data_IF_173896165951
#
_entry.id   IF_173896165951
#
_cell.length_a   1.000
_cell.length_b   1.000
_cell.length_c   1.000
_cell.angle_alpha   90.00
_cell.angle_beta   90.00
_cell.angle_gamma   90.00
#
_symmetry.space_group_name_H-M   'P 1'
#
loop_
_entity.id
_entity.type
_entity.pdbx_description
1 polymer ?
#
# COMPACT_ATOMS: atom_id res chain seq x y z
N UNK A 1 6.03 -16.35 -11.91
CA UNK A 1 6.29 -16.16 -10.20
C UNK A 1 6.67 -17.23 -9.83
N UNK A 2 6.82 -17.15 -8.64
CA UNK A 2 6.96 -19.05 -7.80
C UNK A 2 5.92 -19.29 -7.45
N UNK A 3 5.74 -20.54 -7.45
CA UNK A 3 4.55 -21.52 -7.00
C UNK A 3 4.11 -21.20 -5.75
N UNK A 4 5.17 -20.86 -4.72
CA UNK A 4 4.94 -20.54 -3.64
C UNK A 4 4.38 -19.32 -3.12
N UNK A 5 4.65 -18.06 -4.35
CA UNK A 5 3.74 -16.64 -4.33
C UNK A 5 2.32 -16.95 -5.05
N UNK A 6 2.18 -17.85 -5.58
CA UNK A 6 0.59 -17.94 -6.20
C UNK A 6 0.10 -18.75 -4.73
N UNK A 7 0.30 -19.31 -3.71
CA UNK A 7 -0.35 -20.34 -2.69
C UNK A 7 -0.18 -19.32 -2.15
N UNK A 8 0.72 -18.33 -1.24
CA UNK A 8 0.46 -17.31 -0.16
C UNK A 8 -0.19 -16.15 -0.82
N UNK A 9 -0.20 -15.64 -1.82
CA UNK A 9 -1.45 -14.80 -2.35
C UNK A 9 -2.55 -15.41 -2.91
N UNK A 10 -3.01 -16.58 -2.59
CA UNK A 10 -4.69 -17.17 -2.44
C UNK A 10 -4.59 -16.91 -1.12
N UNK A 11 -4.24 -17.34 -0.04
CA UNK A 11 -4.09 -17.63 1.44
C UNK A 11 -4.36 -16.75 1.91
N UNK A 12 -4.28 -15.06 1.64
CA UNK A 12 -4.53 -14.05 1.99
C UNK A 12 -5.95 -13.28 1.29
N UNK A 13 -6.06 -14.08 0.19
CA UNK A 13 -7.27 -13.71 -0.79
C UNK A 13 -8.58 -14.22 0.08
N UNK A 14 -8.55 -15.74 -0.08
CA UNK A 14 -9.53 -16.89 1.14
C UNK A 14 -9.29 -16.30 2.54
N UNK A 15 -8.24 -15.68 3.02
CA UNK A 15 -8.74 -14.90 4.22
C UNK A 15 -10.16 -14.24 4.35
N UNK A 16 -9.48 -12.91 3.27
CA UNK A 16 -10.09 -12.10 3.49
C UNK A 16 -11.65 -12.14 3.45
N UNK A 17 -11.71 -12.97 2.05
CA UNK A 17 -13.27 -13.60 1.58
C UNK A 17 -14.33 -14.19 2.41
N UNK A 18 -13.20 -15.23 3.50
CA UNK A 18 -14.01 -16.13 4.42
C UNK A 18 -14.25 -15.26 5.90
N UNK A 19 -13.46 -13.46 5.94
CA UNK A 19 -13.81 -12.97 6.97
C UNK A 19 -14.83 -12.21 6.46
N UNK A 20 -14.96 -11.89 5.45
CA UNK A 20 -16.40 -11.20 4.57
C UNK A 20 -17.87 -11.77 4.90
N UNK A 21 -17.57 -12.56 4.16
CA UNK A 21 -18.68 -13.73 4.21
C UNK A 21 -19.43 -14.13 5.58
N UNK A 22 -18.03 -14.30 6.76
CA UNK A 22 -19.03 -14.87 8.17
C UNK A 22 -19.15 -13.47 8.86
N UNK A 23 -18.54 -12.28 8.20
CA UNK A 23 -18.94 -10.81 9.40
C UNK A 23 -20.08 -10.55 8.59
N UNK A 24 -20.43 -10.58 7.25
CA UNK A 24 -21.89 -10.48 6.09
C UNK A 24 -23.06 -11.63 6.63
N UNK A 25 -22.96 -12.16 7.51
CA UNK A 25 -24.15 -13.16 7.39
C UNK A 25 -24.47 -12.94 9.40
N UNK A 26 -23.19 -12.23 9.97
CA UNK A 26 -23.58 -12.18 11.38
C UNK A 26 -24.99 -10.50 11.08
N UNK A 27 -24.03 -9.57 9.74
CA UNK A 27 -24.79 -7.99 9.77
C UNK A 27 -26.17 -8.80 9.33
N UNK A 28 -26.40 -9.49 8.36
CA UNK A 28 -27.57 -9.96 8.06
C UNK A 28 -28.98 -10.97 9.20
N UNK A 29 -28.45 -10.43 10.42
CA UNK A 29 -28.67 -11.23 12.07
C UNK A 29 -28.58 -13.04 11.40
N UNK A 30 -27.85 -13.66 11.13
CA UNK A 30 -27.36 -14.86 11.53
C UNK A 30 -26.51 -14.88 12.72
N UNK A 31 -26.73 -15.45 14.17
CA UNK A 31 -25.82 -15.13 15.33
C UNK A 31 -24.94 -16.12 15.12
N UNK A 32 -23.81 -15.39 15.54
CA UNK A 32 -22.49 -16.79 15.30
C UNK A 32 -21.76 -16.54 16.64
N UNK A 33 -21.71 -17.30 17.25
CA UNK A 33 -21.11 -16.99 18.61
C UNK A 33 -21.77 -16.41 19.48
N UNK A 34 -22.63 -16.06 19.16
CA UNK A 34 -23.87 -15.11 20.19
C UNK A 34 -23.24 -13.69 20.11
N UNK A 35 -22.67 -13.54 18.82
CA UNK A 35 -22.53 -11.81 18.21
C UNK A 35 -23.52 -11.48 17.43
N UNK A 36 -24.24 -10.71 17.46
CA UNK A 36 -25.07 -9.56 16.82
C UNK A 36 -24.58 -8.20 16.08
N UNK A 37 -24.67 -7.83 15.05
CA UNK A 37 -24.18 -7.22 14.48
C UNK A 37 -25.13 -5.72 15.11
N UNK A 38 -24.07 -4.20 15.34
CA UNK A 38 -25.16 -3.47 15.55
C UNK A 38 -24.65 -2.50 15.04
N UNK A 39 -25.94 -2.71 14.35
CA UNK A 39 -25.99 -1.31 13.08
C UNK A 39 -26.22 0.18 13.58
N UNK A 40 -26.49 0.32 15.08
CA UNK A 40 -26.45 1.54 15.25
C UNK A 40 -25.24 2.17 16.02
N UNK A 41 -23.99 1.22 16.00
CA UNK A 41 -22.70 2.06 16.07
C UNK A 41 -22.36 2.59 14.56
N UNK A 42 -22.43 1.50 13.95
CA UNK A 42 -22.24 1.80 12.03
C UNK A 42 -22.87 3.35 11.97
N UNK A 43 -24.40 3.24 11.95
CA UNK A 43 -25.28 4.06 12.09
C UNK A 43 -25.03 5.71 12.63
N UNK A 44 -24.25 5.53 13.96
CA UNK A 44 -23.81 6.84 15.18
C UNK A 44 -22.22 6.78 14.35
N UNK A 45 -21.29 6.22 13.70
CA UNK A 45 -20.18 6.40 13.16
C UNK A 45 -20.07 7.19 12.02
N UNK A 46 -21.24 6.47 11.47
CA UNK A 46 -21.60 7.65 10.24
C UNK A 46 -22.64 9.05 10.22
N UNK A 47 -23.15 9.13 11.29
CA UNK A 47 -23.63 10.05 12.04
C UNK A 47 -23.47 11.25 12.80
N UNK A 48 -22.68 10.64 13.53
CA UNK A 48 -21.46 11.57 14.31
C UNK A 48 -20.89 12.11 13.66
N UNK A 49 -21.11 13.40 13.99
CA UNK A 49 -20.01 14.34 13.67
C UNK A 49 -18.69 13.86 13.72
N UNK A 50 -17.93 13.66 12.85
CA UNK A 50 -16.57 12.90 12.60
C UNK A 50 -15.35 13.97 12.81
N UNK A 51 -15.52 15.34 13.99
CA UNK A 51 -14.64 16.19 13.79
C UNK A 51 -14.83 16.86 11.90
N UNK A 52 -15.99 16.82 11.57
CA UNK A 52 -15.83 17.08 10.26
C UNK A 52 -14.70 16.68 9.42
N UNK A 53 -14.50 17.72 8.68
CA UNK A 53 -12.62 17.53 8.06
C UNK A 53 -11.75 17.04 8.67
N UNK A 54 -11.45 17.22 9.74
CA UNK A 54 -10.96 17.12 10.33
C UNK A 54 -10.39 15.22 10.49
N UNK A 55 -11.38 14.75 11.03
CA UNK A 55 -11.28 13.32 10.96
C UNK A 55 -11.17 12.55 9.70
N UNK A 56 -11.45 13.48 8.72
CA UNK A 56 -11.61 13.25 7.02
C UNK A 56 -9.69 12.90 6.93
N UNK A 57 -9.17 14.31 7.11
CA UNK A 57 -7.83 15.06 7.17
C UNK A 57 -6.78 13.63 8.27
N UNK A 58 -7.61 13.86 9.22
CA UNK A 58 -6.18 12.67 10.11
C UNK A 58 -6.37 11.21 9.41
N UNK A 59 -7.28 11.14 9.03
CA UNK A 59 -7.46 9.53 8.98
C UNK A 59 -7.00 9.15 7.27
N UNK A 60 -7.19 10.49 6.58
CA UNK A 60 -6.68 10.47 4.69
C UNK A 60 -4.98 9.55 4.92
N UNK A 61 -4.00 10.05 5.68
CA UNK A 61 -3.06 9.52 5.62
C UNK A 61 -2.33 8.32 5.62
N UNK A 62 -2.94 7.89 6.80
CA UNK A 62 -2.92 6.10 7.45
C UNK A 62 -3.76 5.58 6.45
N UNK A 63 -5.50 6.05 5.40
CA UNK A 63 -5.92 5.68 4.78
C UNK A 63 -4.96 5.14 2.74
N UNK A 64 -4.58 6.20 2.68
CA UNK A 64 -3.59 6.26 1.64
C UNK A 64 -2.29 5.54 1.30
N UNK A 65 -1.61 5.23 2.63
CA UNK A 65 -0.98 4.38 2.76
C UNK A 65 -1.34 3.18 2.96
N UNK A 66 -2.23 2.55 3.15
CA UNK A 66 -2.85 1.21 2.79
C UNK A 66 -2.96 0.99 1.82
N UNK A 67 -2.90 1.45 0.84
CA UNK A 67 -3.50 1.03 -0.88
C UNK A 67 -2.16 1.47 -1.79
N UNK A 68 -0.79 1.69 -1.22
CA UNK A 68 0.23 1.74 -1.40
C UNK A 68 0.61 0.44 -1.77
N UNK A 69 1.37 0.10 -3.03
CA UNK A 69 1.70 -1.02 -3.58
C UNK A 69 1.04 -1.41 -5.16
N UNK A 70 0.01 -0.82 -5.43
CA UNK A 70 -0.85 -1.06 -6.33
C UNK A 70 0.18 -0.55 -7.64
N UNK A 71 1.26 0.32 -7.77
CA UNK A 71 1.86 1.14 -8.09
C UNK A 71 3.21 -0.76 -9.03
N UNK A 72 3.37 -1.64 -8.30
CA UNK A 72 3.78 -2.75 -9.25
C UNK A 72 3.26 -3.12 -10.35
N UNK A 73 2.05 -2.66 -10.77
CA UNK A 73 1.44 -3.78 -11.99
C UNK A 73 2.16 -2.72 -13.44
N UNK A 74 2.38 -1.45 -13.17
CA UNK A 74 3.23 -0.40 -13.60
C UNK A 74 4.74 -1.00 -13.94
N UNK A 75 5.09 -1.69 -12.88
CA UNK A 75 6.42 -2.27 -13.60
C UNK A 75 6.43 -3.96 -14.39
N UNK A 76 5.53 -4.52 -13.72
CA UNK A 76 5.12 -5.72 -14.16
C UNK A 76 4.51 -5.97 -15.98
N UNK A 77 4.09 -4.59 -16.08
CA UNK A 77 3.90 -4.09 -17.40
C UNK A 77 4.87 -3.99 -18.63
N UNK A 78 5.57 -3.86 -17.79
CA UNK A 78 7.68 -3.85 -18.86
C UNK A 78 7.82 -5.58 -19.19
N UNK A 79 7.05 -6.34 -18.38
CA UNK A 79 7.79 -7.72 -18.53
C UNK A 79 6.42 -8.40 -19.42
N UNK A 80 5.67 -7.61 -19.33
CA UNK A 80 4.04 -8.53 -19.60
C UNK A 80 3.90 -8.42 -21.27
N UNK A 81 3.57 -9.61 -21.89
CA UNK A 81 3.14 -10.00 -22.93
C UNK A 81 1.90 -9.22 -23.34
N UNK A 82 1.92 -8.37 -24.39
CA UNK A 82 0.53 -7.48 -24.48
C UNK A 82 -0.18 -6.83 -23.98
N UNK A 83 0.76 -6.41 -22.68
CA UNK A 83 0.78 -5.11 -21.83
C UNK A 83 -0.71 -4.21 -21.98
N UNK A 84 -0.78 -3.80 -22.97
CA UNK A 84 -1.99 -2.79 -23.32
C UNK A 84 -3.28 -3.62 -23.96
N UNK A 85 -3.68 -5.08 -23.62
CA UNK A 85 -4.84 -5.28 -23.16
C UNK A 85 -4.84 -6.12 -21.90
N UNK A 86 -3.42 -6.12 -21.49
CA UNK A 86 -3.67 -7.24 -19.86
C UNK A 86 -3.64 -6.15 -18.72
N UNK A 87 -2.48 -5.09 -18.86
CA UNK A 87 -2.41 -4.06 -17.62
C UNK A 87 -3.72 -3.38 -17.36
N UNK A 88 -4.67 -2.27 -18.10
CA UNK A 88 -5.69 -2.16 -17.87
C UNK A 88 -7.11 -3.19 -17.22
N UNK A 89 -6.54 -4.41 -17.69
CA UNK A 89 -7.92 -5.31 -17.07
C UNK A 89 -7.22 -5.30 -15.86
N UNK A 90 -6.02 -5.88 -15.89
CA UNK A 90 -5.79 -6.36 -14.27
C UNK A 90 -5.65 -5.21 -13.08
N UNK A 91 -5.40 -3.88 -13.52
CA UNK A 91 -5.65 -2.57 -12.86
C UNK A 91 -7.25 -2.47 -12.44
N UNK A 92 -7.87 -2.77 -13.84
CA UNK A 92 -9.56 -2.47 -13.20
C UNK A 92 -10.22 -3.73 -11.73
N UNK A 93 -9.70 -4.73 -12.00
CA UNK A 93 -9.81 -5.80 -11.02
C UNK A 93 -9.58 -5.41 -9.64
N UNK A 94 -7.76 -5.37 -9.89
CA UNK A 94 -7.11 -4.85 -8.77
C UNK A 94 -7.91 -3.81 -8.20
N UNK A 95 -8.01 -2.82 -8.76
CA UNK A 95 -8.68 -1.50 -8.00
C UNK A 95 -10.12 -1.84 -7.07
N UNK A 96 -11.06 -2.80 -8.68
CA UNK A 96 -12.40 -2.46 -7.51
C UNK A 96 -12.32 -4.08 -6.14
N UNK A 97 -11.63 -4.66 -6.54
CA UNK A 97 -11.56 -5.76 -5.69
C UNK A 97 -10.21 -5.09 -4.51
N UNK A 98 -9.34 -4.49 -4.02
CA UNK A 98 -8.82 -3.85 -3.12
C UNK A 98 -10.12 -2.64 -2.23
N UNK A 99 -10.75 -2.14 -3.37
CA UNK A 99 -11.50 -0.79 -2.48
C UNK A 99 -12.79 -1.86 -2.27
N UNK A 100 -13.52 -2.56 -3.04
CA UNK A 100 -14.17 -2.97 -2.65
C UNK A 100 -14.44 -3.95 -1.08
N UNK A 101 -13.10 -4.95 -0.97
CA UNK A 101 -12.98 -5.60 -0.11
C UNK A 101 -12.75 -4.68 1.09
N UNK A 102 -11.96 -3.80 0.92
CA UNK A 102 -11.18 -3.24 1.89
C UNK A 102 -12.77 -2.00 2.87
N UNK A 103 -13.31 -1.59 2.10
CA UNK A 103 -14.20 -0.51 2.31
C UNK A 103 -15.07 -1.61 3.33
N UNK A 104 -15.79 -3.07 2.30
CA UNK A 104 -16.65 -3.96 3.17
C UNK A 104 -15.76 -4.75 4.42
N UNK A 105 -14.28 -4.77 4.66
CA UNK A 105 -13.84 -4.92 6.14
C UNK A 105 -13.81 -4.28 7.06
N UNK A 106 -13.62 -2.55 6.74
CA UNK A 106 -14.28 -1.72 7.25
C UNK A 106 -15.45 -1.07 8.04
N UNK A 107 -16.20 -1.84 7.09
CA UNK A 107 -17.72 -1.34 7.84
C UNK A 107 -18.11 -2.48 8.37
N UNK A 108 -17.44 -4.03 8.28
CA UNK A 108 -17.91 -5.20 9.15
C UNK A 108 -16.93 -4.82 10.59
N UNK A 109 -16.26 -4.68 10.67
CA UNK A 109 -15.42 -4.05 11.85
C UNK A 109 -15.91 -3.25 12.52
N UNK A 110 -16.52 -2.04 12.01
CA UNK A 110 -17.51 -0.86 12.76
C UNK A 110 -18.71 -1.77 13.28
N UNK A 111 -19.73 -2.30 12.21
CA UNK A 111 -20.50 -2.48 12.70
C UNK A 111 -20.68 -4.17 13.76
N UNK A 112 -19.91 -4.73 13.34
CA UNK A 112 -19.62 -5.87 14.77
C UNK A 112 -18.49 -5.51 16.12
N UNK A 113 -17.40 -4.36 15.77
CA UNK A 113 -16.89 -3.81 17.19
C UNK A 113 -16.84 -2.99 17.77
N UNK A 114 -17.66 -2.59 18.75
CA UNK A 114 -17.87 -1.04 19.57
C UNK A 114 -16.31 -0.39 19.42
N UNK A 115 -16.35 0.90 19.06
CA UNK A 115 -15.14 1.23 19.02
C UNK A 115 -14.36 1.41 20.00
N UNK A 116 -14.77 1.52 21.26
CA UNK A 116 -13.86 1.31 22.48
C UNK A 116 -13.43 0.44 22.69
N UNK A 117 -13.52 -0.88 22.23
CA UNK A 117 -12.88 -1.75 21.96
C UNK A 117 -11.78 -2.34 21.46
N UNK A 118 -11.38 -1.37 20.36
CA UNK A 118 -10.42 -1.05 19.16
C UNK A 118 -8.60 -1.02 20.32
N UNK A 119 -8.54 -2.29 20.62
CA UNK A 119 -6.37 -1.98 20.86
C UNK A 119 -5.89 -1.66 19.96
N UNK A 120 -4.97 -1.09 19.91
CA UNK A 120 -3.61 -0.82 19.42
C UNK A 120 -3.16 -2.28 19.05
N UNK A 121 -2.61 -2.50 19.56
CA UNK A 121 -1.99 -3.66 20.17
C UNK A 121 -1.96 -4.93 19.27
N UNK A 122 -3.98 -5.47 18.82
CA UNK A 122 -4.77 -6.19 18.25
C UNK A 122 -4.99 -5.71 17.28
N UNK A 123 -4.96 -7.11 16.50
CA UNK A 123 -5.63 -6.80 14.99
C UNK A 123 -7.32 -7.15 15.04
N UNK A 124 -7.87 -5.94 14.52
CA UNK A 124 -9.38 -5.97 14.63
C UNK A 124 -9.68 -7.01 14.54
N UNK A 125 -9.45 -7.61 13.44
CA UNK A 125 -10.06 -8.84 12.23
C UNK A 125 -9.82 -10.02 13.56
N UNK A 126 -9.00 -10.45 14.40
CA UNK A 126 -8.67 -11.07 15.11
C UNK A 126 -9.59 -10.82 16.30
N UNK A 127 -9.81 -9.75 17.02
CA UNK A 127 -10.90 -9.38 17.59
C UNK A 127 -11.74 -9.59 17.48
N UNK A 128 -12.76 -9.45 16.41
CA UNK A 128 -13.78 -10.20 15.51
C UNK A 128 -13.98 -11.51 15.83
N UNK A 129 -12.86 -12.41 15.49
CA UNK A 129 -13.34 -13.71 15.51
C UNK A 129 -13.20 -14.71 17.24
N UNK A 130 -12.99 -13.77 18.04
CA UNK A 130 -12.72 -13.92 19.48
C UNK A 130 -14.39 -13.75 19.97
N UNK A 131 -14.92 -12.61 19.26
CA UNK A 131 -16.06 -12.14 19.68
C UNK A 131 -17.03 -13.48 19.09
N UNK A 132 -16.94 -13.88 18.03
CA UNK A 132 -17.48 -15.01 17.34
C UNK A 132 -17.36 -16.47 18.04
N UNK A 133 -17.00 -16.28 18.83
CA UNK A 133 -16.65 -17.76 19.64
C UNK A 133 -15.85 -18.94 18.76
N UNK A 134 -14.92 -19.09 17.78
CA UNK A 134 -14.82 -19.82 17.26
C UNK A 134 -13.49 -20.37 17.60
N UNK A 135 -13.49 -21.22 18.36
CA UNK A 135 -12.20 -22.13 18.61
C UNK A 135 -10.68 -21.75 17.22
N UNK A 136 -9.86 -21.59 17.62
CA UNK A 136 -8.81 -21.57 17.26
C UNK A 136 -8.76 -20.86 15.59
N UNK A 137 -9.78 -20.10 15.77
CA UNK A 137 -9.80 -19.11 14.37
C UNK A 137 -8.69 -18.04 14.72
N UNK A 138 -9.03 -17.15 15.58
CA UNK A 138 -7.90 -16.02 16.04
C UNK A 138 -5.94 -16.63 15.62
N UNK A 139 -6.03 -17.98 15.96
CA UNK A 139 -4.63 -18.37 15.45
C UNK A 139 -4.35 -18.66 14.22
N UNK A 140 -5.26 -18.74 13.45
CA UNK A 140 -5.74 -19.51 12.01
C UNK A 140 -5.40 -18.16 11.18
N UNK A 141 -5.85 -16.89 11.88
CA UNK A 141 -6.06 -15.67 10.81
C UNK A 141 -4.40 -14.92 11.66
N UNK A 142 -3.96 -15.13 12.52
CA UNK A 142 -2.60 -14.63 12.75
C UNK A 142 -1.71 -15.48 11.79
N UNK A 143 -1.98 -16.72 11.65
CA UNK A 143 -1.00 -17.46 10.86
C UNK A 143 -1.25 -17.01 9.16
N UNK A 144 -2.16 -16.99 8.83
CA UNK A 144 -2.96 -16.31 7.28
C UNK A 144 -1.65 -14.60 7.32
N UNK A 145 -1.93 -13.89 8.93
CA UNK A 145 -1.59 -12.79 8.65
C UNK A 145 -0.19 -12.83 8.13
N UNK A 146 0.67 -13.30 9.03
CA UNK A 146 2.22 -13.78 8.72
C UNK A 146 2.37 -14.15 7.52
N UNK A 147 1.75 -15.28 6.86
CA UNK A 147 1.88 -15.46 5.53
C UNK A 147 1.69 -14.82 4.70
N UNK A 148 0.81 -13.65 4.62
CA UNK A 148 0.70 -12.69 3.68
C UNK A 148 1.38 -11.39 4.24
N UNK A 149 1.77 -11.16 5.19
CA UNK A 149 3.65 -10.15 5.50
C UNK A 149 4.82 -10.61 4.95
N UNK A 150 4.71 -11.97 4.40
CA UNK A 150 5.81 -12.60 4.06
C UNK A 150 6.05 -12.60 1.95
N UNK A 151 4.63 -12.54 1.61
CA UNK A 151 4.39 -12.50 0.26
C UNK A 151 4.52 -10.50 -0.03
N UNK A 152 3.84 -9.60 0.93
CA UNK A 152 4.40 -8.96 0.87
C UNK A 152 5.72 -8.36 0.93
N UNK A 153 6.50 -9.02 1.68
CA UNK A 153 7.82 -8.57 1.85
C UNK A 153 8.81 -9.18 0.34
N UNK A 154 8.50 -10.05 -0.16
CA UNK A 154 8.67 -10.67 -1.54
C UNK A 154 8.45 -10.06 -2.49
N UNK A 155 7.53 -9.75 -2.92
CA UNK A 155 6.98 -8.63 -3.77
C UNK A 155 7.30 -7.43 -3.48
N UNK A 156 7.61 -6.36 -2.75
CA UNK A 156 8.71 -5.32 -2.46
C UNK A 156 10.10 -5.78 -2.64
N UNK A 157 10.69 -6.54 -2.37
CA UNK A 157 12.14 -6.91 -2.46
C UNK A 157 12.42 -7.31 -4.00
N UNK A 158 11.12 -7.57 -5.07
CA UNK A 158 11.19 -7.40 -6.32
C UNK A 158 10.72 -6.29 -6.52
N UNK A 159 9.90 -5.67 -6.37
CA UNK A 159 10.04 -4.00 -7.02
C UNK A 159 11.38 -3.18 -6.73
N UNK A 160 11.81 -3.77 -5.37
CA UNK A 160 13.14 -2.54 -5.60
C UNK A 160 14.13 -2.93 -6.13
N UNK A 161 14.67 -3.94 -6.31
CA UNK A 161 15.27 -4.58 -7.31
C UNK A 161 15.61 -4.39 -8.41
N UNK A 162 14.14 -4.61 -9.03
CA UNK A 162 13.73 -4.04 -10.24
C UNK A 162 13.73 -2.74 -10.89
N UNK A 163 13.73 -1.97 -9.75
CA UNK A 163 13.47 -0.49 -9.79
C UNK A 163 15.05 0.16 -10.04
N UNK A 164 15.53 -0.37 -8.67
CA UNK A 164 17.18 -0.40 -8.59
C UNK A 164 17.94 -0.30 -10.05
N UNK A 165 17.91 -1.70 -10.70
CA UNK A 165 18.13 -2.28 -11.70
C UNK A 165 17.75 -1.14 -13.28
N UNK A 166 16.73 -0.89 -13.27
CA UNK A 166 16.06 0.36 -14.18
C UNK A 166 16.97 1.41 -14.08
N UNK A 167 17.53 2.25 -12.79
CA UNK A 167 18.02 3.36 -12.57
C UNK A 167 19.63 3.21 -12.99
N UNK A 168 20.02 1.66 -13.18
CA UNK A 168 21.15 1.13 -13.50
C UNK A 168 21.46 1.73 -14.83
N UNK A 169 20.59 1.57 -15.09
CA UNK A 169 20.55 1.62 -17.11
C UNK A 169 20.08 3.11 -17.78
N UNK A 170 19.91 4.07 -16.72
CA UNK A 170 19.84 5.37 -16.63
C UNK A 170 21.05 6.10 -15.97
N UNK A 171 22.17 5.55 -15.89
CA UNK A 171 23.25 5.97 -15.11
C UNK A 171 23.03 6.57 -13.59
N UNK A 172 21.50 6.28 -13.22
CA UNK A 172 21.35 6.61 -11.83
C UNK A 172 22.05 5.61 -10.54
N UNK A 173 22.00 4.84 -10.67
CA UNK A 173 22.10 3.74 -9.52
C UNK A 173 23.82 3.13 -10.03
N UNK A 174 24.84 2.40 -8.99
CA UNK A 174 25.64 1.61 -9.17
C UNK A 174 25.67 0.99 -10.38
N UNK A 175 26.32 0.70 -10.89
CA UNK A 175 26.89 -0.20 -11.96
C UNK A 175 26.69 -1.85 -12.07
N UNK A 176 26.85 -2.16 -10.24
CA UNK A 176 27.08 -3.65 -9.77
C UNK A 176 25.30 -4.03 -10.23
N UNK A 177 24.41 -3.10 -9.96
CA UNK A 177 23.11 -3.62 -9.64
C UNK A 177 22.40 -3.80 -10.96
N UNK A 178 23.23 -3.25 -12.15
CA UNK A 178 22.71 -2.74 -13.59
C UNK A 178 22.86 -4.44 -14.31
N UNK A 179 23.53 -5.34 -13.82
CA UNK A 179 23.83 -7.00 -14.30
C UNK A 179 22.64 -7.88 -14.48
N UNK A 180 22.51 -8.50 -15.47
CA UNK A 180 21.60 -9.92 -14.93
C UNK A 180 22.55 -10.86 -14.96
N UNK A 181 21.60 -12.08 -14.11
CA UNK A 181 22.22 -13.60 -14.94
C UNK A 181 21.85 -14.01 -15.86
N UNK A 182 21.72 -15.13 -16.60
CA UNK A 182 21.48 -15.81 -17.39
C UNK A 182 19.81 -16.51 -17.41
N UNK A 183 19.26 -16.07 -16.19
CA UNK A 183 17.61 -16.15 -15.72
C UNK A 183 16.82 -14.91 -15.78
N UNK A 184 17.56 -13.57 -16.62
CA UNK A 184 17.27 -12.62 -16.57
C UNK A 184 17.27 -11.73 -15.38
N UNK A 185 17.55 -12.51 -14.16
CA UNK A 185 17.38 -11.79 -12.67
C UNK A 185 18.62 -10.77 -12.06
N UNK A 186 18.34 -9.09 -11.71
CA UNK A 186 19.60 -8.66 -11.41
C UNK A 186 19.89 -8.60 -9.81
N UNK A 187 20.63 -10.08 -9.84
CA UNK A 187 21.11 -10.39 -8.37
C UNK A 187 21.61 -9.52 -7.84
N UNK A 188 22.33 -8.25 -7.91
CA UNK A 188 23.10 -7.51 -7.03
C UNK A 188 22.26 -7.12 -6.74
N UNK A 189 21.30 -6.17 -7.36
CA UNK A 189 20.14 -6.01 -6.99
C UNK A 189 19.62 -5.91 -5.84
N UNK A 190 18.87 -7.35 -6.44
CA UNK A 190 18.17 -8.48 -5.31
C UNK A 190 18.83 -8.31 -3.99
N UNK A 191 20.14 -8.79 -4.28
CA UNK A 191 21.20 -8.82 -2.62
C UNK A 191 21.17 -7.51 -2.07
N UNK A 192 20.94 -6.47 -2.75
CA UNK A 192 21.22 -5.31 -1.84
C UNK A 192 19.54 -4.61 -1.14
N UNK A 193 18.45 -5.31 -1.88
CA UNK A 193 17.22 -4.79 -1.25
C UNK A 193 16.93 -6.06 -0.22
N UNK A 194 17.50 -6.92 -0.22
CA UNK A 194 17.50 -8.01 0.85
C UNK A 194 18.50 -7.58 1.79
N UNK A 195 19.73 -7.35 1.60
CA UNK A 195 20.18 -6.76 3.02
C UNK A 195 19.26 -5.72 3.65
N UNK A 196 19.00 -4.79 2.92
CA UNK A 196 18.69 -3.18 3.66
C UNK A 196 17.24 -3.60 4.59
N UNK A 197 16.40 -4.45 3.67
CA UNK A 197 15.57 -5.38 4.13
C UNK A 197 16.12 -5.98 5.75
N UNK A 198 16.88 -6.65 5.66
CA UNK A 198 17.03 -7.39 7.08
C UNK A 198 17.45 -6.55 7.91
N UNK A 199 18.31 -5.85 7.62
CA UNK A 199 18.83 -4.84 8.49
C UNK A 199 17.79 -4.05 8.80
N UNK A 200 16.70 -3.62 8.42
CA UNK A 200 16.15 -2.13 8.46
C UNK A 200 15.14 -3.26 9.71
N UNK A 201 15.11 -4.89 9.57
CA UNK A 201 14.08 -5.24 10.47
C UNK A 201 14.61 -5.78 11.68
N UNK A 202 16.05 -6.24 11.68
CA UNK A 202 16.90 -6.57 12.74
C UNK A 202 17.10 -5.03 13.80
N UNK A 203 17.32 -3.96 12.82
CA UNK A 203 17.36 -2.62 13.85
C UNK A 203 15.73 -2.37 14.40
N UNK A 204 14.55 -2.74 13.28
CA UNK A 204 13.33 -2.13 14.47
C UNK A 204 13.38 -3.75 15.52
N UNK A 205 14.03 -4.42 15.24
CA UNK A 205 13.75 -5.41 16.94
C UNK A 205 14.31 -5.38 17.82
N UNK A 206 15.80 -4.98 17.41
CA UNK A 206 16.59 -4.61 18.51
C UNK A 206 16.08 -2.83 19.57
N UNK A 207 15.54 -1.65 18.39
CA UNK A 207 15.31 -0.73 18.82
C UNK A 207 13.46 -0.50 18.70
N UNK A 208 12.93 -1.25 19.21
CA UNK A 208 11.46 -1.22 18.75
C UNK A 208 10.49 0.21 18.85
N UNK A 209 10.91 0.40 20.46
CA UNK A 209 10.24 1.81 20.14
C UNK A 209 9.77 3.12 19.24
N UNK A 210 11.35 3.47 19.35
CA UNK A 210 12.00 4.39 18.09
C UNK A 210 11.60 4.28 16.86
N UNK A 211 12.52 3.61 16.24
CA UNK A 211 12.75 2.97 15.17
C UNK A 211 11.51 2.22 14.11
N UNK A 212 10.77 1.62 14.98
CA UNK A 212 9.48 0.80 14.08
C UNK A 212 8.85 2.40 13.41
N UNK A 213 8.29 3.25 14.83
CA UNK A 213 7.59 4.27 14.45
C UNK A 213 7.96 5.12 13.39
N UNK A 214 9.29 5.99 13.58
CA UNK A 214 9.98 6.49 12.27
C UNK A 214 10.55 5.81 10.97
N UNK A 215 10.68 4.83 10.87
CA UNK A 215 10.40 4.12 9.83
C UNK A 215 9.22 3.58 8.94
N UNK A 216 8.56 3.26 9.47
CA UNK A 216 7.10 3.23 9.47
C UNK A 216 6.13 4.73 8.41
N UNK A 217 6.70 5.58 9.86
CA UNK A 217 5.90 7.26 9.24
C UNK A 217 7.17 7.94 7.82
N UNK A 218 7.97 7.64 7.88
CA UNK A 218 8.78 7.91 7.06
C UNK A 218 8.20 7.34 5.63
N UNK A 219 8.56 6.16 5.64
CA UNK A 219 8.50 5.76 4.63
C UNK A 219 6.53 5.87 3.85
N UNK A 220 5.39 5.98 4.52
CA UNK A 220 4.22 6.47 4.28
C UNK A 220 4.50 7.95 3.33
N UNK A 221 5.27 8.93 3.88
CA UNK A 221 5.37 10.23 3.82
C UNK A 221 5.94 10.22 2.02
N UNK A 222 7.29 9.54 2.01
CA UNK A 222 8.01 8.92 0.76
C UNK A 222 6.98 8.36 -0.10
N UNK A 223 5.92 7.39 0.18
CA UNK A 223 4.80 6.93 -0.72
C UNK A 223 4.35 8.14 -1.10
N UNK A 224 3.64 8.79 -0.34
CA UNK A 224 2.94 9.65 -0.90
C UNK A 224 3.63 10.83 -1.71
N UNK A 225 4.91 11.11 -1.83
CA UNK A 225 5.45 12.06 -2.46
C UNK A 225 5.83 11.01 -3.75
N UNK A 226 5.77 10.10 -3.76
CA UNK A 226 5.72 9.18 -5.10
C UNK A 226 4.56 9.38 -5.89
N UNK A 227 3.53 9.07 -5.20
CA UNK A 227 1.87 9.54 -5.67
C UNK A 227 1.86 10.63 -6.22
N UNK A 228 2.26 11.90 -5.64
CA UNK A 228 2.58 12.91 -5.88
C UNK A 228 2.93 13.33 -7.50
N UNK A 229 4.41 12.65 -7.79
CA UNK A 229 5.29 12.32 -8.37
C UNK A 229 4.65 11.95 -9.80
N UNK A 230 4.02 10.53 -9.41
CA UNK A 230 3.07 9.45 -10.54
C UNK A 230 2.33 10.76 -11.02
N UNK A 231 1.21 11.39 -10.29
CA UNK A 231 0.05 12.00 -10.88
C UNK A 231 0.59 13.41 -11.72
N UNK A 232 1.50 14.08 -11.07
CA UNK A 232 2.17 15.19 -12.05
C UNK A 232 2.37 14.38 -13.06
N UNK A 233 3.38 13.68 -13.15
CA UNK A 233 3.70 13.23 -14.47
C UNK A 233 3.15 12.65 -15.30
N UNK A 234 1.99 11.92 -14.37
CA UNK A 234 0.69 11.55 -15.48
C UNK A 234 0.30 12.68 -16.32
N UNK A 235 0.19 13.59 -15.91
CA UNK A 235 -0.64 14.32 -16.10
C UNK A 235 0.38 15.21 -17.49
N UNK A 236 1.29 15.49 -17.16
CA UNK A 236 2.46 16.29 -18.03
C UNK A 236 2.90 15.15 -19.21
N UNK A 237 2.86 14.28 -18.77
CA UNK A 237 3.22 12.95 -20.04
C UNK A 237 2.25 12.92 -21.08
N UNK A 238 0.83 13.12 -20.18
CA UNK A 238 -0.10 12.81 -21.16
C UNK A 238 -0.36 14.13 -22.40
N UNK A 239 -0.54 15.64 -21.48
CA UNK A 239 0.03 16.68 -22.06
C UNK A 239 1.06 16.53 -23.36
N UNK A 240 1.97 16.00 -22.98
CA UNK A 240 3.28 15.75 -23.96
C UNK A 240 2.85 15.17 -25.54
N UNK A 241 2.42 13.77 -25.14
CA UNK A 241 1.85 13.13 -25.67
C UNK A 241 0.77 12.90 -26.50
N UNK A 242 -0.28 13.67 -26.14
CA UNK A 242 -0.79 14.06 -27.43
C UNK A 242 -0.51 15.50 -28.34
N UNK A 243 0.35 15.72 -27.58
CA UNK A 243 0.47 17.26 -28.67
C UNK A 243 1.86 16.33 -29.87
N UNK A 244 2.75 15.38 -29.71
CA UNK A 244 3.93 15.29 -30.32
C UNK A 244 3.73 13.71 -31.34
N UNK A 245 2.68 13.25 -30.35
CA UNK A 245 2.73 11.63 -30.97
C UNK A 245 1.28 10.95 -30.30
N UNK A 246 0.23 11.67 -30.65
CA UNK A 246 -1.15 11.06 -30.11
C UNK A 246 -1.49 9.58 -30.63
N UNK A 247 -0.84 9.05 -32.13
CA UNK A 247 -0.85 7.26 -31.83
C UNK A 247 -0.20 6.29 -31.06
N UNK A 248 0.66 6.95 -30.10
CA UNK A 248 1.22 5.96 -29.63
C UNK A 248 0.24 5.99 -28.22
N UNK A 249 -0.59 6.83 -27.73
CA UNK A 249 -1.07 6.83 -26.83
C UNK A 249 -1.97 5.26 -26.57
N UNK A 250 -1.55 4.54 -26.63
CA UNK A 250 -2.61 2.83 -26.38
C UNK A 250 -3.58 2.68 -25.42
N UNK A 251 -3.64 3.67 -24.26
CA UNK A 251 -4.37 3.54 -22.93
C UNK A 251 -4.90 4.65 -22.87
N UNK A 252 -6.17 4.86 -22.99
CA UNK A 252 -7.10 6.58 -22.38
C UNK A 252 -7.49 5.99 -21.33
N UNK A 253 -6.89 6.61 -20.11
CA UNK A 253 -7.41 6.92 -18.77
C UNK A 253 -8.79 7.10 -18.79
N UNK A 254 -9.79 7.16 -18.42
CA UNK A 254 -11.34 8.06 -18.65
C UNK A 254 -11.36 9.28 -17.34
N UNK A 255 -11.84 10.24 -17.65
CA UNK A 255 -12.07 11.46 -17.25
C UNK A 255 -10.91 12.03 -16.85
N UNK A 256 -9.61 11.95 -17.86
CA UNK A 256 -8.77 13.14 -17.83
C UNK A 256 -8.71 14.17 -18.28
N UNK A 257 -8.30 15.58 -17.62
CA UNK A 257 -7.54 15.70 -16.98
C UNK A 257 -7.80 15.56 -15.35
N UNK A 258 -9.21 15.44 -14.97
CA UNK A 258 -9.67 15.95 -13.63
C UNK A 258 -9.21 14.53 -12.95
N UNK A 259 -9.25 13.19 -13.03
CA UNK A 259 -8.32 12.18 -12.40
C UNK A 259 -7.34 12.72 -11.58
N UNK A 260 -6.52 13.04 -12.38
CA UNK A 260 -5.17 13.83 -12.46
C UNK A 260 -4.91 14.49 -11.53
N UNK A 261 -5.59 15.51 -11.31
CA UNK A 261 -5.81 16.44 -10.18
C UNK A 261 -6.28 16.26 -9.25
N UNK A 262 -7.08 15.73 -9.48
CA UNK A 262 -8.48 15.04 -7.91
C UNK A 262 -6.74 14.25 -7.22
N UNK A 263 -6.19 13.51 -7.86
CA UNK A 263 -5.61 12.45 -7.27
C UNK A 263 -3.83 13.15 -6.69
N UNK A 264 -4.06 14.44 -6.94
CA UNK A 264 -2.74 15.15 -7.18
C UNK A 264 -2.88 15.97 -5.83
N UNK A 265 -4.46 16.87 -5.78
CA UNK A 265 -4.68 17.45 -4.89
C UNK A 265 -4.91 16.80 -3.01
N UNK A 266 -5.59 15.94 -3.66
CA UNK A 266 -6.08 14.48 -2.57
C UNK A 266 -4.62 14.20 -1.85
N UNK A 267 -3.68 14.04 -1.92
CA UNK A 267 -2.31 13.50 -1.57
C UNK A 267 -1.68 14.99 -0.92
N UNK A 268 -1.92 15.83 -1.94
CA UNK A 268 -0.83 17.26 -1.32
C UNK A 268 -1.81 17.53 -0.25
N UNK A 269 -3.23 17.58 0.14
CA UNK A 269 -4.11 17.91 0.90
C UNK A 269 -3.53 17.05 2.35
N UNK A 270 -3.28 15.91 2.01
CA UNK A 270 -3.08 14.56 2.60
C UNK A 270 -2.22 14.79 3.60
N UNK A 271 -0.56 15.80 2.76
CA UNK A 271 0.55 15.58 3.37
C UNK A 271 0.26 17.14 3.78
N UNK A 272 -0.40 18.24 3.37
CA UNK A 272 -0.22 19.20 4.14
C UNK A 272 -1.18 19.75 5.29
N UNK A 273 -1.88 18.58 5.33
CA UNK A 273 -2.48 18.41 6.49
C UNK A 273 -2.02 17.72 8.16
N UNK A 274 -0.99 16.93 7.79
CA UNK A 274 0.09 15.98 8.74
C UNK A 274 0.30 17.37 9.37
N UNK A 275 1.08 18.02 9.59
CA UNK A 275 1.48 19.00 11.04
C UNK A 275 0.37 19.24 11.38
N UNK A 276 -1.05 19.07 11.76
CA UNK A 276 -1.93 19.36 12.19
C UNK A 276 -1.92 18.30 13.14
N UNK A 277 -1.45 17.11 12.81
CA UNK A 277 -2.06 15.76 14.01
C UNK A 277 -0.48 15.28 14.38
N UNK A 278 -0.56 15.56 15.71
CA UNK A 278 0.80 14.73 16.79
C UNK A 278 1.22 13.62 16.14
N UNK A 279 0.25 12.82 15.82
CA UNK A 279 0.91 11.24 15.61
C UNK A 279 1.32 11.22 13.82
N UNK A 280 1.07 12.41 13.48
CA UNK A 280 1.41 12.20 11.98
C UNK A 280 3.26 12.67 11.88
N UNK A 281 3.51 13.67 12.98
CA UNK A 281 4.74 14.19 12.88
C UNK A 281 5.89 13.70 12.82
N UNK A 282 6.14 12.75 13.74
CA UNK A 282 7.17 11.69 13.46
C UNK A 282 7.40 11.41 12.23
N UNK A 283 6.31 10.92 11.29
CA UNK A 283 6.65 10.70 9.86
C UNK A 283 6.56 11.97 9.01
N UNK A 284 6.47 13.24 9.51
CA UNK A 284 7.15 14.19 8.83
C UNK A 284 8.12 14.61 8.66
N UNK A 285 8.90 14.55 9.77
CA UNK A 285 10.36 15.01 9.68
C UNK A 285 11.07 13.35 9.15
N UNK A 286 10.88 12.98 9.94
CA UNK A 286 11.72 11.31 9.15
C UNK A 286 12.00 11.65 7.63
N UNK A 287 10.55 11.52 6.98
CA UNK A 287 10.42 11.58 5.70
C UNK A 287 11.16 12.36 4.76
N UNK A 288 10.90 13.92 5.49
CA UNK A 288 11.24 14.98 5.13
C UNK A 288 12.93 14.80 5.27
N UNK A 289 13.65 14.40 6.32
CA UNK A 289 15.18 14.52 6.38
C UNK A 289 15.82 13.37 5.51
N UNK A 290 14.50 12.43 5.49
CA UNK A 290 15.21 11.46 4.02
C UNK A 290 14.87 11.81 2.69
N UNK A 291 13.87 12.46 2.60
CA UNK A 291 13.98 13.22 1.06
C UNK A 291 14.91 14.26 1.12
N UNK A 292 15.66 14.66 2.20
CA UNK A 292 16.55 15.92 2.17
C UNK A 292 18.11 14.80 1.60
N UNK A 293 18.25 13.77 2.19
CA UNK A 293 19.08 13.13 2.44
C UNK A 293 19.26 12.39 0.73
N UNK A 294 18.45 11.99 0.09
CA UNK A 294 17.91 11.99 -1.25
C UNK A 294 18.44 12.63 -1.42
N UNK A 295 18.04 13.77 -2.31
CA UNK A 295 18.01 14.81 -2.77
C UNK A 295 19.16 15.19 -3.04
N UNK A 296 20.05 15.43 -1.60
CA UNK A 296 21.87 15.72 -1.71
C UNK A 296 22.22 14.47 -2.18
N UNK A 297 22.38 13.36 -2.08
CA UNK A 297 22.95 12.13 -2.66
C UNK A 297 22.63 11.99 -4.47
N UNK A 298 21.07 12.20 -4.43
CA UNK A 298 20.93 12.23 -6.43
C UNK A 298 22.06 13.66 -6.85
N UNK A 299 22.15 14.74 -6.07
CA UNK A 299 22.88 16.07 -6.16
C UNK A 299 24.73 15.32 -6.92
N UNK A 300 24.94 15.14 -5.71
CA UNK A 300 26.81 14.65 -5.47
C UNK A 300 26.96 13.30 -6.20
N UNK A 301 25.78 12.77 -6.66
CA UNK A 301 26.06 11.38 -8.07
C UNK A 301 26.54 12.19 -8.87
N UNK A 302 27.46 12.01 -9.82
CA UNK A 302 28.62 12.52 -11.04
C UNK A 302 27.50 11.89 -12.05
N UNK A 303 26.56 12.82 -12.34
CA UNK A 303 26.69 12.67 -14.12
C UNK A 303 27.53 12.02 -14.92
N UNK A 304 27.64 10.45 -15.21
CA UNK A 304 28.10 10.38 -16.21
C UNK A 304 27.43 10.32 -16.98
N UNK A 305 27.59 10.95 -17.69
CA UNK A 305 27.25 11.46 -19.97
C UNK A 305 27.68 9.96 -20.61
#
# INVERSE_FOLDING_TARGET
>A
MSKAEVALAATKISAIIIFVVIGGLVVLGFPIGGATANLNEFSTAISAPLQGMTGLLGSMLIVLYAYTGTGIIGLAATETHYAEKIVPSATRIVTVSVVGLYSLAVFLIIALLPTESLQPDTSPFVSILYIFKIPYAGSVLNFILLTAALSSLNSQVYSASRMLFSMAKTNQAPKIVGSQNAKGVPVAAVWMSGTVLLSTALLSYLLPEKLYLYTICASGVLALVNWLSVSATHYFFRKKILAEAPEKLKYKAPFYPYLSWICFLSVLMALLSAPLYPDQLPGLYSGGILLLIISIVYFFIPRKK
#
